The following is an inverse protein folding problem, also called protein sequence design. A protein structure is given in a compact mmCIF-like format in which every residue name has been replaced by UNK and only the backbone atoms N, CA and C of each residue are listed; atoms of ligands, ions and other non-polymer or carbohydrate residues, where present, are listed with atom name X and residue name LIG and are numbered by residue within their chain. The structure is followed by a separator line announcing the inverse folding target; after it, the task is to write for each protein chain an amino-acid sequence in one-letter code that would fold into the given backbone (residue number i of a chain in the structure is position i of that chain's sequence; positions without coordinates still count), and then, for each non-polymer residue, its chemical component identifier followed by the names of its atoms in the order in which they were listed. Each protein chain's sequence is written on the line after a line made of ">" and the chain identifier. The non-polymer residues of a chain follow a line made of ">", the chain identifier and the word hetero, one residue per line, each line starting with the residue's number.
data_IF_807464063710
#
_entry.id   IF_807464063710
#
_cell.length_a   1.000
_cell.length_b   1.000
_cell.length_c   1.000
_cell.angle_alpha   90.00
_cell.angle_beta   90.00
_cell.angle_gamma   90.00
#
_symmetry.space_group_name_H-M   'P 1'
#
loop_
_entity.id
_entity.type
_entity.pdbx_description
1 polymer ?
#
# COMPACT_ATOMS: atom_id res chain seq x y z
N UNK A 1 -9.40 -16.27 -13.89
CA UNK A 1 -10.74 -16.15 -13.20
C UNK A 1 -10.53 -15.15 -12.35
N UNK A 2 -11.49 -13.79 -12.38
CA UNK A 2 -11.38 -12.88 -11.82
C UNK A 2 -11.23 -12.57 -10.34
N UNK A 3 -10.28 -11.78 -9.88
CA UNK A 3 -10.02 -11.65 -8.31
C UNK A 3 -10.61 -9.79 -8.11
N UNK A 4 -10.96 -10.08 -6.42
CA UNK A 4 -11.70 -8.80 -6.13
C UNK A 4 -10.77 -8.56 -5.23
N UNK A 5 -10.29 -7.46 -4.82
CA UNK A 5 -9.34 -6.35 -4.16
C UNK A 5 -9.90 -5.43 -3.79
N UNK A 6 -10.11 -5.50 -2.10
CA UNK A 6 -10.31 -4.31 -1.52
C UNK A 6 -9.10 -3.87 -0.93
N UNK A 7 -8.95 -2.16 -0.65
CA UNK A 7 -8.02 -2.01 -0.17
C UNK A 7 -8.47 -0.13 0.83
N UNK A 8 -7.96 -0.46 2.15
CA UNK A 8 -8.80 0.20 3.07
C UNK A 8 -7.77 1.16 3.83
N UNK A 9 -7.48 2.50 3.43
CA UNK A 9 -6.49 3.49 4.11
C UNK A 9 -6.70 4.07 4.95
N UNK A 10 -6.47 4.33 6.11
CA UNK A 10 -7.14 4.96 7.22
C UNK A 10 -6.29 5.44 8.03
N UNK A 11 -5.58 6.49 7.41
CA UNK A 11 -4.11 7.31 8.26
C UNK A 11 -3.03 6.36 7.97
N UNK A 12 -2.11 6.29 8.29
CA UNK A 12 -1.13 5.28 8.62
C UNK A 12 -1.86 3.77 8.68
N UNK A 13 -3.29 3.64 9.05
CA UNK A 13 -2.87 2.11 8.97
C UNK A 13 -3.67 2.11 8.04
N UNK A 14 -3.10 0.41 7.06
CA UNK A 14 -3.59 -0.04 5.83
C UNK A 14 -3.85 -1.39 6.29
N UNK A 15 -5.12 -1.92 5.25
CA UNK A 15 -5.38 -3.12 4.95
C UNK A 15 -6.17 -3.50 3.72
N UNK A 16 -5.74 -4.66 3.52
CA UNK A 16 -5.70 -5.62 2.09
C UNK A 16 -6.75 -6.56 2.03
N UNK A 17 -7.26 -6.76 1.78
CA UNK A 17 -8.44 -7.94 1.33
C UNK A 17 -8.25 -8.35 -0.20
N UNK A 18 -8.11 -9.85 -0.37
CA UNK A 18 -8.27 -10.19 -1.71
C UNK A 18 -9.07 -11.81 -1.47
N UNK A 19 -10.60 -11.39 -2.21
CA UNK A 19 -11.44 -12.68 -2.28
C UNK A 19 -11.38 -12.86 -1.40
N UNK A 20 -11.84 -11.90 -0.35
CA UNK A 20 -12.85 -12.17 1.19
C UNK A 20 -11.46 -12.40 1.88
N UNK A 21 -10.44 -12.71 1.77
CA UNK A 21 -9.39 -12.82 2.58
C UNK A 21 -8.28 -11.83 2.96
N UNK A 22 -7.85 -11.44 4.41
CA UNK A 22 -7.15 -10.14 4.63
C UNK A 22 -5.45 -11.02 4.42
N UNK A 23 -5.16 -10.18 3.59
CA UNK A 23 -3.65 -10.82 3.47
C UNK A 23 -2.56 -9.47 3.67
N UNK A 24 -3.25 -8.44 4.30
CA UNK A 24 -2.22 -7.40 4.95
C UNK A 24 -3.10 -6.66 5.80
N UNK A 25 -2.15 -6.48 7.04
CA UNK A 25 -2.87 -5.63 8.20
C UNK A 25 -1.79 -5.08 9.03
N UNK A 26 -1.61 -3.47 9.05
CA UNK A 26 -0.44 -2.77 9.62
C UNK A 26 -0.94 -1.41 9.63
N UNK A 27 0.11 -0.90 10.37
CA UNK A 27 0.68 0.54 10.60
C UNK A 27 1.92 0.98 9.80
N UNK A 28 1.73 1.78 8.86
CA UNK A 28 2.75 2.29 7.93
C UNK A 28 4.06 2.89 9.42
N UNK A 29 3.62 3.89 10.05
CA UNK A 29 4.64 3.99 11.66
C UNK A 29 5.17 3.83 11.82
N UNK A 30 4.59 2.24 12.38
CA UNK A 30 5.25 1.48 13.16
C UNK A 30 6.15 0.48 12.00
N UNK A 31 6.16 0.20 10.34
CA UNK A 31 7.02 -0.29 9.78
C UNK A 31 8.25 0.77 9.74
N UNK A 32 8.26 2.06 9.77
CA UNK A 32 9.04 2.96 9.32
C UNK A 32 9.75 3.25 10.29
N UNK A 33 9.40 2.62 11.72
CA UNK A 33 10.30 3.36 13.18
C UNK A 33 11.70 3.20 12.76
N UNK A 34 11.91 2.41 12.48
CA UNK A 34 13.97 1.59 11.84
C UNK A 34 14.44 2.28 11.02
N UNK A 35 13.81 3.22 9.90
CA UNK A 35 14.05 3.93 9.01
C UNK A 35 13.34 3.02 7.87
N UNK A 36 13.38 3.21 6.51
CA UNK A 36 12.64 2.71 5.77
C UNK A 36 13.74 1.23 5.16
N UNK A 37 13.20 0.38 4.42
CA UNK A 37 13.93 -1.00 4.00
C UNK A 37 15.26 -0.64 3.14
N UNK A 38 14.89 0.52 2.13
CA UNK A 38 15.83 0.95 1.48
C UNK A 38 16.99 2.19 1.86
N UNK A 39 16.52 2.10 3.15
CA UNK A 39 17.59 3.65 3.80
C UNK A 39 17.73 4.60 3.10
N UNK A 40 16.63 5.37 2.57
CA UNK A 40 16.37 6.59 1.54
C UNK A 40 14.93 6.93 2.13
N UNK A 41 15.36 8.06 2.01
CA UNK A 41 14.14 9.20 2.60
C UNK A 41 13.15 9.44 1.67
N UNK A 42 11.80 9.30 1.89
CA UNK A 42 10.19 8.85 1.13
C UNK A 42 9.82 9.89 1.64
N UNK A 43 9.91 11.44 0.97
CA UNK A 43 9.07 12.46 1.28
C UNK A 43 7.32 12.28 1.32
N UNK A 44 6.92 11.50 1.02
CA UNK A 44 5.75 10.58 0.83
C UNK A 44 5.22 9.67 2.27
N UNK A 45 6.16 9.43 2.69
CA UNK A 45 6.13 8.43 3.18
C UNK A 45 5.01 8.64 4.90
N UNK A 46 4.60 10.26 5.57
CA UNK A 46 3.58 10.25 6.29
C UNK A 46 3.17 11.24 6.02
N UNK A 47 2.36 10.92 4.22
CA UNK A 47 1.44 12.01 3.83
C UNK A 47 -0.32 11.23 4.55
N UNK A 48 -0.94 12.32 4.94
CA UNK A 48 -2.50 11.57 5.55
C UNK A 48 -3.23 11.35 3.74
N UNK A 49 -2.74 12.11 2.92
CA UNK A 49 -3.78 11.89 1.56
C UNK A 49 -2.37 12.13 0.30
N UNK A 50 -3.06 11.50 -0.54
CA UNK A 50 -2.56 11.44 -2.15
C UNK A 50 -3.73 11.10 -2.69
N UNK A 51 -3.05 10.46 -4.43
CA UNK A 51 -3.68 10.23 -5.37
C UNK A 51 -3.76 8.79 -5.42
N UNK A 52 -5.01 8.06 -5.87
CA UNK A 52 -5.02 6.86 -6.45
C UNK A 52 -4.34 6.51 -7.86
N UNK A 53 -3.52 5.77 -7.85
CA UNK A 53 -2.79 5.63 -9.40
C UNK A 53 -3.08 4.06 -9.47
N UNK A 54 -3.31 3.81 -10.66
CA UNK A 54 -3.96 2.31 -11.38
C UNK A 54 -2.45 1.98 -12.18
N UNK A 55 -1.40 0.83 -11.43
CA UNK A 55 -0.05 0.77 -12.63
C UNK A 55 -0.91 0.44 -13.48
N UNK A 56 -0.55 0.35 -14.88
CA UNK A 56 -0.99 -0.71 -16.14
C UNK A 56 0.63 -1.04 -16.56
N UNK A 57 0.63 -2.33 -17.26
CA UNK A 57 1.65 -2.93 -17.93
C UNK A 57 1.64 -2.11 -19.36
N UNK A 58 2.48 -2.06 -20.48
CA UNK A 58 2.91 -2.34 -21.50
C UNK A 58 3.12 -3.51 -21.62
N UNK A 59 2.28 -3.94 -22.11
CA UNK A 59 2.35 -5.37 -22.65
C UNK A 59 2.63 -5.63 -24.51
N UNK A 60 3.98 -5.56 -24.78
CA UNK A 60 4.17 -5.43 -25.89
C UNK A 60 4.34 -7.08 -26.36
N UNK A 61 3.12 -7.09 -27.14
CA UNK A 61 2.98 -8.72 -28.19
C UNK A 61 4.53 -8.59 -28.67
#
# INVERSE_FOLDING_TARGET
>A
EWNSQEVIAKGSKIKVILNGTTILEGDIKEASKNGTLDHKEHPGLFREKGYIGFFGVMARN
#
